data_IF_019536686685
#
_entry.id   IF_019536686685
#
_cell.length_a   1.000
_cell.length_b   1.000
_cell.length_c   1.000
_cell.angle_alpha   90.00
_cell.angle_beta   90.00
_cell.angle_gamma   90.00
#
_symmetry.space_group_name_H-M   'P 1'
#
loop_
_entity.id
_entity.type
_entity.pdbx_description
1 polymer ?
#
# COMPACT_ATOMS: atom_id res chain seq x y z
N UNK A 1 -6.40 68.76 -57.94
CA UNK A 1 -5.74 68.47 -58.67
C UNK A 1 -5.10 67.09 -57.91
N UNK A 2 -5.63 65.79 -57.73
CA UNK A 2 -4.42 65.06 -58.62
C UNK A 2 -3.23 64.34 -58.24
N UNK A 3 -2.74 63.31 -58.19
CA UNK A 3 -3.34 61.73 -57.70
C UNK A 3 -1.89 60.88 -57.57
N UNK A 4 -2.02 60.21 -57.07
CA UNK A 4 -0.86 58.85 -57.26
C UNK A 4 -0.63 58.17 -56.12
N UNK A 5 -1.38 56.95 -55.16
CA UNK A 5 -1.50 56.25 -55.33
C UNK A 5 0.06 55.02 -54.95
N UNK A 6 -0.53 54.26 -53.93
CA UNK A 6 0.05 52.85 -53.35
C UNK A 6 0.23 51.98 -53.89
N UNK A 7 1.59 51.63 -54.07
CA UNK A 7 2.25 50.31 -54.53
C UNK A 7 2.90 49.43 -53.12
N UNK A 8 1.54 48.55 -52.89
CA UNK A 8 1.85 47.62 -52.02
C UNK A 8 3.05 47.10 -52.68
N UNK A 9 4.55 46.98 -52.06
CA UNK A 9 5.11 45.71 -52.21
C UNK A 9 4.82 44.23 -51.92
N UNK A 10 4.27 43.57 -52.09
CA UNK A 10 3.94 42.03 -52.15
C UNK A 10 4.86 41.37 -51.13
N UNK A 11 5.41 41.84 -49.96
CA UNK A 11 5.65 40.68 -48.98
C UNK A 11 4.65 39.71 -48.61
N UNK A 12 4.80 38.75 -49.30
CA UNK A 12 4.39 37.52 -49.20
C UNK A 12 3.86 37.53 -47.82
N UNK A 13 2.50 36.92 -47.32
CA UNK A 13 2.51 36.31 -46.58
C UNK A 13 2.45 35.17 -45.97
N UNK A 14 3.30 34.44 -46.74
CA UNK A 14 4.13 33.26 -46.17
C UNK A 14 5.56 33.19 -45.60
N UNK A 15 6.34 34.36 -45.83
CA UNK A 15 7.51 34.83 -44.86
C UNK A 15 7.78 34.46 -43.55
N UNK A 16 6.46 35.65 -42.98
CA UNK A 16 5.99 35.20 -41.26
C UNK A 16 6.29 34.61 -40.12
N UNK A 17 5.56 33.08 -41.38
CA UNK A 17 5.52 31.97 -40.55
C UNK A 17 6.83 31.14 -40.43
N UNK A 18 8.08 31.38 -41.11
CA UNK A 18 9.22 30.44 -41.47
C UNK A 18 10.07 31.02 -40.16
N UNK A 19 9.94 32.69 -39.64
CA UNK A 19 11.24 32.89 -38.99
C UNK A 19 10.57 32.57 -37.25
N UNK A 20 9.47 31.86 -37.33
CA UNK A 20 8.86 32.01 -35.35
C UNK A 20 9.23 30.25 -35.08
N UNK A 21 9.67 29.31 -36.03
CA UNK A 21 10.21 28.01 -35.96
C UNK A 21 11.41 27.39 -35.68
N UNK A 22 12.28 28.60 -35.09
CA UNK A 22 13.65 28.52 -34.62
C UNK A 22 14.03 28.80 -33.19
N UNK A 23 13.35 28.56 -32.38
CA UNK A 23 13.55 28.54 -31.05
C UNK A 23 13.00 27.35 -29.71
N UNK A 24 13.19 26.30 -30.32
CA UNK A 24 12.78 25.26 -29.77
C UNK A 24 14.36 24.15 -29.06
N UNK A 25 14.80 24.65 -28.27
CA UNK A 25 16.19 23.49 -28.10
C UNK A 25 15.20 22.50 -27.49
N UNK A 26 15.62 21.45 -27.32
CA UNK A 26 15.33 20.38 -26.80
C UNK A 26 14.87 20.24 -25.52
N UNK A 27 14.06 19.81 -24.64
CA UNK A 27 13.70 20.15 -23.32
C UNK A 27 14.93 19.22 -22.36
N UNK A 28 14.72 19.49 -21.49
CA UNK A 28 15.81 19.66 -20.36
C UNK A 28 15.82 18.12 -19.76
N UNK A 29 16.95 17.10 -19.85
CA UNK A 29 16.43 15.91 -19.33
C UNK A 29 16.25 15.49 -18.04
N UNK A 30 15.27 14.65 -18.03
CA UNK A 30 14.91 14.85 -16.05
C UNK A 30 15.24 13.60 -15.74
N UNK A 31 15.11 13.53 -14.60
CA UNK A 31 14.97 12.48 -13.74
C UNK A 31 13.70 11.79 -13.82
N UNK A 32 13.76 10.07 -13.98
CA UNK A 32 12.50 9.48 -14.29
C UNK A 32 11.59 9.44 -12.56
N UNK A 33 12.46 9.31 -11.96
CA UNK A 33 11.86 9.51 -10.39
C UNK A 33 11.12 11.03 -9.48
N UNK A 34 12.13 12.18 -9.78
CA UNK A 34 11.96 12.81 -9.27
C UNK A 34 11.72 14.51 -10.26
N UNK A 35 12.11 14.23 -11.46
CA UNK A 35 11.39 14.77 -12.46
C UNK A 35 12.50 15.89 -12.25
N UNK A 36 13.76 16.42 -11.56
CA UNK A 36 14.72 17.27 -11.54
C UNK A 36 15.43 16.87 -12.50
N UNK A 37 16.10 17.99 -13.00
CA UNK A 37 17.09 18.41 -13.99
C UNK A 37 18.59 17.29 -13.85
N UNK A 38 18.68 16.52 -14.76
CA UNK A 38 19.76 15.40 -15.06
C UNK A 38 20.93 16.85 -16.01
N UNK A 39 22.02 16.24 -14.85
CA UNK A 39 23.28 17.17 -15.39
C UNK A 39 24.62 15.90 -15.41
N UNK A 40 25.01 16.15 -16.53
CA UNK A 40 26.54 15.20 -16.85
C UNK A 40 25.68 14.35 -17.73
N UNK A 41 26.42 13.20 -17.96
CA UNK A 41 26.18 11.97 -19.29
C UNK A 41 24.72 12.02 -19.95
N UNK A 42 25.16 11.81 -21.11
CA UNK A 42 23.80 11.62 -22.21
C UNK A 42 22.72 10.71 -21.95
N UNK A 43 23.25 9.52 -20.80
CA UNK A 43 22.58 8.31 -20.82
C UNK A 43 21.98 8.28 -19.49
N UNK A 44 22.52 9.43 -18.40
CA UNK A 44 22.06 9.17 -16.92
C UNK A 44 20.20 9.36 -17.30
N UNK A 45 20.10 8.16 -16.21
CA UNK A 45 18.26 8.48 -15.64
C UNK A 45 17.85 8.87 -14.63
N UNK A 46 18.97 8.46 -13.53
CA UNK A 46 18.15 9.13 -12.51
C UNK A 46 19.43 10.60 -11.83
N UNK A 47 18.87 10.79 -11.05
CA UNK A 47 19.65 12.40 -10.48
C UNK A 47 20.72 12.28 -9.21
N UNK A 48 20.22 10.47 -8.80
CA UNK A 48 20.94 10.15 -7.67
C UNK A 48 20.83 8.95 -7.33
N UNK A 49 21.62 7.82 -6.70
CA UNK A 49 21.39 6.51 -6.49
C UNK A 49 20.15 6.28 -5.66
N UNK A 50 20.07 7.34 -5.13
CA UNK A 50 18.53 6.89 -4.07
C UNK A 50 17.44 6.80 -4.71
N UNK A 51 17.52 8.29 -5.90
CA UNK A 51 16.28 7.70 -6.78
C UNK A 51 16.14 6.24 -7.61
N UNK A 52 17.30 6.42 -8.54
CA UNK A 52 17.29 4.65 -8.84
C UNK A 52 16.81 3.53 -7.52
N UNK A 53 17.42 3.40 -6.47
CA UNK A 53 16.39 2.50 -5.66
C UNK A 53 15.24 2.91 -5.34
N UNK A 54 14.80 4.21 -5.45
CA UNK A 54 13.47 4.56 -4.92
C UNK A 54 12.52 4.21 -6.47
N UNK A 55 13.00 4.63 -7.83
CA UNK A 55 12.59 4.08 -8.87
C UNK A 55 12.05 2.48 -9.02
N UNK A 56 13.48 1.51 -8.67
CA UNK A 56 13.34 -0.27 -8.31
C UNK A 56 11.84 -0.06 -7.17
N UNK A 57 12.12 0.82 -6.39
CA UNK A 57 11.41 0.44 -4.75
C UNK A 57 9.66 0.43 -5.35
N UNK A 58 9.38 1.27 -6.58
CA UNK A 58 7.81 1.21 -6.83
C UNK A 58 7.87 0.18 -7.79
N UNK A 59 8.87 0.03 -8.51
CA UNK A 59 8.92 -1.06 -9.99
C UNK A 59 8.61 -2.49 -9.43
N UNK A 60 9.03 -3.14 -8.15
CA UNK A 60 9.28 -4.29 -8.10
C UNK A 60 8.47 -4.32 -6.53
N UNK A 61 8.18 -3.24 -5.78
CA UNK A 61 7.76 -3.64 -4.21
C UNK A 61 6.66 -2.65 -3.89
N UNK A 62 6.08 -2.33 -5.28
CA UNK A 62 4.86 -1.35 -4.59
C UNK A 62 3.87 -2.01 -4.37
N UNK A 63 3.01 -1.68 -3.37
CA UNK A 63 2.31 -2.99 -2.78
C UNK A 63 0.69 -2.96 -3.92
N UNK A 64 0.74 -3.89 -4.32
CA UNK A 64 -0.63 -4.36 -5.27
C UNK A 64 -1.89 -3.94 -3.91
N UNK A 65 -2.35 -2.88 -4.60
CA UNK A 65 -3.67 -2.43 -3.58
C UNK A 65 -4.19 -3.25 -3.11
N UNK A 66 -4.26 -4.12 -3.57
CA UNK A 66 -5.28 -5.26 -3.08
C UNK A 66 -4.60 -6.39 -1.62
N UNK A 67 -3.65 -6.53 -2.02
CA UNK A 67 -2.56 -7.36 -0.76
C UNK A 67 -2.71 -6.15 0.28
N UNK A 68 -2.03 -4.92 0.23
CA UNK A 68 -2.39 -3.77 0.87
C UNK A 68 -3.78 -4.03 1.96
N UNK A 69 -4.92 -3.69 1.25
CA UNK A 69 -6.36 -4.21 1.87
C UNK A 69 -6.36 -5.55 2.55
N UNK A 70 -5.44 -6.14 2.07
CA UNK A 70 -6.08 -7.77 2.88
C UNK A 70 -5.06 -7.84 4.47
N UNK A 71 -3.96 -6.89 4.09
CA UNK A 71 -2.77 -6.90 5.67
C UNK A 71 -3.89 -5.72 6.12
N UNK A 72 -4.60 -4.76 5.71
CA UNK A 72 -5.31 -3.81 6.80
C UNK A 72 -6.42 -4.64 7.39
N UNK A 73 -7.03 -5.10 6.91
CA UNK A 73 -8.48 -6.31 7.21
C UNK A 73 -7.77 -7.36 7.97
N UNK A 74 -6.88 -8.16 8.34
CA UNK A 74 -6.27 -8.63 8.98
C UNK A 74 -5.65 -8.15 10.23
N UNK A 75 -5.13 -6.82 10.06
CA UNK A 75 -4.45 -6.11 11.50
C UNK A 75 -6.08 -5.53 12.07
N UNK A 76 -7.12 -5.35 11.29
CA UNK A 76 -8.57 -5.17 12.06
C UNK A 76 -8.98 -6.46 12.55
N UNK A 77 -8.84 -7.22 11.63
CA UNK A 77 -9.58 -8.63 12.34
C UNK A 77 -8.66 -9.25 13.75
N UNK A 78 -7.24 -8.67 13.69
CA UNK A 78 -6.50 -9.22 14.85
C UNK A 78 -6.78 -8.16 16.27
N UNK A 79 -6.96 -6.89 15.98
CA UNK A 79 -7.40 -5.80 16.41
C UNK A 79 -8.83 -6.03 17.52
N UNK A 80 -10.11 -6.44 16.71
CA UNK A 80 -11.34 -7.12 17.39
C UNK A 80 -11.09 -8.47 18.19
N UNK A 81 -10.05 -8.92 17.95
CA UNK A 81 -10.26 -10.41 18.72
C UNK A 81 -9.41 -9.91 19.94
N UNK A 82 -8.12 -9.27 19.84
CA UNK A 82 -7.39 -8.77 21.46
C UNK A 82 -8.54 -7.63 21.89
N UNK A 83 -9.08 -6.81 21.22
CA UNK A 83 -10.39 -6.00 22.18
C UNK A 83 -11.49 -6.94 23.01
N UNK A 84 -12.10 -7.44 21.81
CA UNK A 84 -13.23 -8.41 22.77
C UNK A 84 -12.57 -9.40 23.59
N UNK A 85 -11.22 -9.63 23.51
CA UNK A 85 -10.86 -10.95 24.84
C UNK A 85 -10.30 -10.43 26.27
N UNK A 86 -11.01 -9.83 26.54
CA UNK A 86 -11.00 -9.45 28.42
C UNK A 86 -11.38 -9.82 28.97
N UNK A 87 -11.27 -11.74 28.62
CA UNK A 87 -11.68 -12.27 29.86
C UNK A 87 -10.39 -12.98 30.40
N UNK A 88 -10.99 -13.51 32.03
CA UNK A 88 -9.76 -14.16 32.56
C UNK A 88 -9.23 -15.52 32.13
N UNK A 89 -7.82 -15.66 32.01
CA UNK A 89 -7.07 -16.32 31.39
C UNK A 89 -6.39 -15.96 30.00
N UNK A 90 -7.03 -15.27 28.98
CA UNK A 90 -6.91 -14.58 27.56
C UNK A 90 -8.26 -15.61 26.61
N UNK A 91 -9.41 -15.99 27.28
CA UNK A 91 -9.96 -16.75 26.64
C UNK A 91 -11.75 -16.11 27.05
N UNK A 92 -12.48 -15.64 26.36
CA UNK A 92 -13.53 -15.32 26.33
C UNK A 92 -14.40 -15.67 25.26
N UNK A 93 -16.13 -16.18 25.51
CA UNK A 93 -17.24 -16.38 25.01
C UNK A 93 -17.76 -14.95 23.91
N UNK A 94 -17.75 -15.06 22.75
CA UNK A 94 -18.82 -13.87 22.48
C UNK A 94 -19.77 -14.37 20.86
N UNK A 95 -20.94 -14.08 21.19
CA UNK A 95 -21.63 -14.05 19.61
C UNK A 95 -20.84 -14.17 18.52
N UNK A 96 -21.06 -14.58 17.36
CA UNK A 96 -20.76 -14.24 15.71
C UNK A 96 -21.28 -13.07 15.48
N UNK A 97 -22.37 -12.41 16.07
CA UNK A 97 -22.71 -10.91 15.45
C UNK A 97 -22.07 -9.77 15.87
N UNK A 98 -21.35 -10.18 17.53
CA UNK A 98 -20.25 -9.36 18.59
C UNK A 98 -19.28 -9.01 17.08
N UNK A 99 -18.47 -9.66 16.75
CA UNK A 99 -17.64 -10.15 15.97
C UNK A 99 -17.73 -9.03 14.61
N UNK A 100 -19.09 -9.34 14.14
CA UNK A 100 -19.68 -8.66 12.46
C UNK A 100 -19.85 -7.29 12.76
N UNK A 101 -20.50 -7.04 14.18
CA UNK A 101 -20.55 -5.75 14.10
C UNK A 101 -19.39 -5.28 14.31
N UNK A 102 -18.46 -5.55 14.90
CA UNK A 102 -16.81 -4.34 14.73
C UNK A 102 -16.60 -4.58 13.34
N UNK A 103 -16.85 -5.60 12.07
CA UNK A 103 -16.15 -5.36 11.00
C UNK A 103 -15.22 -6.18 11.36
N UNK A 104 -15.40 -7.51 12.17
CA UNK A 104 -14.76 -8.60 12.09
C UNK A 104 -15.24 -9.34 10.26
N UNK A 105 -14.08 -9.71 9.61
CA UNK A 105 -14.18 -10.24 8.11
C UNK A 105 -13.74 -11.83 8.39
N UNK A 106 -14.42 -12.53 8.70
CA UNK A 106 -14.20 -14.00 8.71
C UNK A 106 -13.25 -14.93 6.91
N UNK A 107 -13.51 -14.07 6.31
CA UNK A 107 -12.77 -14.78 4.58
C UNK A 107 -11.06 -13.96 4.97
N UNK A 108 -10.82 -13.48 6.12
CA UNK A 108 -9.03 -13.68 5.82
C UNK A 108 -8.86 -14.03 7.34
N UNK A 109 -8.03 -14.76 7.57
CA UNK A 109 -7.06 -15.49 8.68
C UNK A 109 -5.92 -16.22 8.17
N UNK A 110 -4.97 -15.89 9.19
CA UNK A 110 -3.46 -16.70 8.99
C UNK A 110 -3.12 -17.73 8.18
N UNK A 111 -3.95 -18.30 9.55
CA UNK A 111 -3.71 -19.91 9.46
C UNK A 111 -4.82 -20.61 10.75
N UNK A 112 -4.90 -21.95 10.48
CA UNK A 112 -6.03 -22.98 10.67
C UNK A 112 -5.18 -24.03 11.88
N UNK A 113 -5.51 -24.50 12.98
CA UNK A 113 -5.23 -24.91 13.57
C UNK A 113 -6.42 -26.35 14.48
N UNK A 114 -6.05 -27.47 13.78
CA UNK A 114 -6.61 -28.57 13.98
C UNK A 114 -6.78 -29.68 14.85
N UNK A 115 -7.26 -29.42 16.15
CA UNK A 115 -7.04 -30.54 17.05
C UNK A 115 -7.61 -32.17 16.93
N UNK A 116 -7.09 -33.13 17.33
CA UNK A 116 -7.09 -34.34 17.67
C UNK A 116 -8.71 -34.83 17.66
N UNK A 117 -9.17 -34.14 18.51
CA UNK A 117 -10.17 -33.94 18.94
C UNK A 117 -12.02 -33.41 17.88
N UNK A 118 -11.19 -32.65 16.79
CA UNK A 118 -12.04 -32.44 15.29
C UNK A 118 -11.80 -30.64 15.36
N UNK A 119 -11.94 -30.31 16.57
CA UNK A 119 -11.60 -29.03 16.77
C UNK A 119 -11.17 -27.95 15.84
N UNK A 120 -11.66 -27.00 15.29
CA UNK A 120 -10.86 -26.09 14.09
C UNK A 120 -10.52 -24.84 14.99
N UNK A 121 -9.35 -23.91 14.90
CA UNK A 121 -9.24 -23.18 15.28
C UNK A 121 -9.03 -22.13 14.51
N UNK A 122 -9.19 -20.93 14.30
CA UNK A 122 -8.63 -20.09 12.88
C UNK A 122 -8.37 -19.17 13.84
N UNK A 123 -7.04 -18.50 13.15
CA UNK A 123 -6.51 -17.68 14.05
C UNK A 123 -5.71 -16.44 12.55
N UNK A 124 -6.07 -15.23 13.39
CA UNK A 124 -5.12 -13.49 12.83
C UNK A 124 -3.90 -13.68 14.10
N UNK A 125 -2.73 -13.90 13.44
CA UNK A 125 -1.73 -14.28 14.22
C UNK A 125 -1.90 -15.07 15.24
N UNK A 126 -1.46 -13.85 16.53
CA UNK A 126 -1.68 -14.51 18.00
C UNK A 126 -2.95 -14.91 18.47
N UNK A 127 -3.75 -13.78 18.15
CA UNK A 127 -5.29 -14.03 18.18
C UNK A 127 -5.97 -15.00 17.94
N UNK A 128 -7.32 -15.59 17.97
CA UNK A 128 -7.98 -16.65 17.09
C UNK A 128 -9.30 -16.58 17.89
N UNK A 129 -10.21 -17.85 17.39
CA UNK A 129 -11.31 -18.14 17.83
C UNK A 129 -11.23 -19.45 17.47
N UNK A 130 -12.24 -20.37 18.32
CA UNK A 130 -12.86 -21.86 18.34
C UNK A 130 -13.82 -21.77 18.04
N UNK A 131 -14.35 -22.30 16.78
CA UNK A 131 -15.63 -22.36 16.63
C UNK A 131 -17.06 -23.46 17.62
N UNK A 132 -17.60 -23.19 18.31
CA UNK A 132 -18.14 -23.87 19.35
C UNK A 132 -19.48 -24.54 18.93
N UNK A 133 -20.33 -24.15 18.12
CA UNK A 133 -21.82 -24.00 17.53
C UNK A 133 -22.83 -23.09 17.75
N UNK A 134 -24.07 -22.95 17.41
CA UNK A 134 -24.70 -21.95 17.50
C UNK A 134 -24.29 -20.20 16.94
N UNK A 135 -23.67 -20.24 16.14
CA UNK A 135 -22.78 -19.39 16.00
C UNK A 135 -21.98 -19.02 17.35
N UNK A 136 -21.63 -19.06 18.49
CA UNK A 136 -20.93 -19.08 19.77
C UNK A 136 -19.17 -19.23 18.94
N UNK A 137 -18.67 -18.34 19.75
CA UNK A 137 -17.20 -18.70 19.63
C UNK A 137 -16.18 -18.44 20.71
N UNK A 138 -15.63 -19.17 20.72
CA UNK A 138 -14.63 -19.17 22.34
C UNK A 138 -13.47 -18.27 21.72
N UNK A 139 -13.04 -17.09 22.20
CA UNK A 139 -11.68 -16.65 21.28
C UNK A 139 -10.47 -16.86 22.59
N UNK A 140 -9.10 -16.96 21.79
CA UNK A 140 -8.16 -17.33 22.57
C UNK A 140 -6.80 -16.54 22.10
N UNK A 141 -5.92 -16.69 22.80
CA UNK A 141 -4.85 -15.89 22.47
C UNK A 141 -3.31 -16.84 22.62
N UNK A 142 -2.47 -17.45 21.52
CA UNK A 142 -1.13 -18.03 21.78
C UNK A 142 -0.08 -17.25 21.85
N UNK A 143 0.32 -16.84 22.88
CA UNK A 143 2.04 -16.13 22.73
C UNK A 143 3.06 -17.02 22.43
N UNK A 144 3.08 -18.06 22.00
CA UNK A 144 4.05 -19.21 21.78
C UNK A 144 4.69 -18.61 20.13
N UNK A 145 3.58 -18.22 19.21
CA UNK A 145 3.85 -17.44 18.20
C UNK A 145 4.60 -16.38 18.42
N UNK A 146 4.47 -15.23 19.43
CA UNK A 146 5.17 -14.14 19.43
C UNK A 146 6.98 -14.63 19.63
N UNK A 147 6.82 -15.60 20.76
CA UNK A 147 8.00 -16.23 21.01
C UNK A 147 8.90 -16.39 20.29
N UNK A 148 8.30 -17.25 19.23
CA UNK A 148 9.05 -17.41 17.69
C UNK A 148 9.11 -16.43 17.36
N UNK A 149 8.88 -15.58 17.17
CA UNK A 149 8.95 -14.01 16.26
C UNK A 149 10.43 -13.45 16.96
N UNK A 150 10.70 -13.80 18.32
CA UNK A 150 11.70 -12.53 18.85
C UNK A 150 11.00 -11.76 19.64
N UNK A 151 8.97 -11.48 19.52
CA UNK A 151 8.46 -10.48 20.20
C UNK A 151 8.02 -10.85 21.60
N UNK A 152 8.51 -12.00 22.24
CA UNK A 152 7.82 -12.61 23.31
C UNK A 152 7.56 -11.80 24.78
N UNK A 153 6.92 -11.15 25.65
CA UNK A 153 7.30 -10.61 26.30
C UNK A 153 7.75 -11.68 27.43
N UNK A 154 8.97 -10.42 27.90
CA UNK A 154 9.80 -11.43 28.80
C UNK A 154 8.41 -11.26 29.87
N UNK A 155 8.55 -12.90 30.62
CA UNK A 155 7.15 -12.97 31.57
C UNK A 155 8.69 -12.79 32.87
N UNK A 156 8.44 -11.43 33.49
CA UNK A 156 8.92 -10.92 34.51
C UNK A 156 8.21 -11.42 35.68
N UNK A 157 9.26 -13.09 36.03
CA UNK A 157 8.77 -13.42 37.17
C UNK A 157 8.97 -12.44 38.42
N UNK A 158 7.55 -12.31 39.04
CA UNK A 158 8.10 -11.69 40.67
C UNK A 158 7.74 -12.89 41.53
#
# INVERSE_FOLDING_TARGET
MNRGRCERSFLSLIGCIRYFRSMAGNPPRQCVQCGERLVGRTDKRFCSDACRNLYHYHANNAPINYVRNVINILKRNRRILSELNDGPEGTKKVHRDKLVQNGYSFLYHTHTYRTRAGNTYVFCFEHGYLELGENWFTLVRRDEYLERAGDGRSKDTN
#
